data_IF_588475168159
#
_entry.id   IF_588475168159
#
_cell.length_a   1.000
_cell.length_b   1.000
_cell.length_c   1.000
_cell.angle_alpha   90.00
_cell.angle_beta   90.00
_cell.angle_gamma   90.00
#
_symmetry.space_group_name_H-M   'P 1'
#
loop_
_entity.id
_entity.type
_entity.pdbx_description
1 polymer ?
#
# COMPACT_ATOMS: atom_id res chain seq x y z
N UNK A 1 -22.95 24.12 8.15
CA UNK A 1 -23.32 23.70 6.91
C UNK A 1 -22.31 23.50 6.19
N UNK A 2 -20.95 22.64 6.44
CA UNK A 2 -19.66 22.35 7.00
C UNK A 2 -18.83 21.56 5.56
N UNK A 3 -19.78 21.76 4.44
CA UNK A 3 -19.48 21.17 3.19
C UNK A 3 -19.67 22.01 1.68
N UNK A 4 -18.34 22.54 1.52
CA UNK A 4 -17.83 23.04 0.31
C UNK A 4 -18.82 22.72 -1.10
N UNK A 5 -19.73 23.40 -1.70
CA UNK A 5 -20.23 22.86 -3.22
C UNK A 5 -19.45 24.02 -4.29
N UNK A 6 -18.81 22.86 -5.71
CA UNK A 6 -18.09 24.08 -5.95
C UNK A 6 -18.69 23.79 -7.48
N UNK A 7 -20.31 23.60 -8.38
CA UNK A 7 -20.20 23.36 -9.87
C UNK A 7 -19.36 23.61 -10.77
N UNK A 8 -18.61 22.81 -11.46
CA UNK A 8 -17.73 22.39 -12.35
C UNK A 8 -18.31 21.41 -13.44
N UNK A 9 -17.79 21.76 -14.33
CA UNK A 9 -17.64 21.23 -16.04
C UNK A 9 -16.18 20.62 -16.26
N UNK A 10 -15.76 19.52 -15.94
CA UNK A 10 -14.44 18.75 -16.25
C UNK A 10 -14.28 18.37 -17.70
N UNK A 11 -15.48 18.87 -18.19
CA UNK A 11 -15.46 18.45 -20.03
C UNK A 11 -14.99 20.03 -20.83
N UNK A 12 -15.54 21.10 -20.02
CA UNK A 12 -15.12 22.17 -20.69
C UNK A 12 -14.28 23.44 -20.08
N UNK A 13 -14.15 22.20 -18.80
CA UNK A 13 -12.72 23.02 -18.28
C UNK A 13 -13.61 24.31 -17.08
N UNK A 14 -14.11 24.59 -16.91
CA UNK A 14 -15.04 25.47 -16.04
C UNK A 14 -15.23 25.07 -14.77
N UNK A 15 -14.51 26.14 -14.20
CA UNK A 15 -14.77 26.19 -12.64
C UNK A 15 -13.64 25.34 -11.61
N UNK A 16 -12.62 25.04 -12.95
CA UNK A 16 -11.48 23.70 -12.08
C UNK A 16 -10.40 24.67 -11.42
N UNK A 17 -10.44 25.53 -11.29
CA UNK A 17 -9.81 26.90 -10.68
C UNK A 17 -10.09 27.41 -9.23
N UNK A 18 -11.97 27.35 -9.31
CA UNK A 18 -12.51 27.73 -8.04
C UNK A 18 -12.56 26.25 -7.37
N UNK A 19 -12.75 25.25 -8.01
CA UNK A 19 -12.25 24.12 -7.18
C UNK A 19 -10.90 23.81 -6.33
N UNK A 20 -9.95 23.99 -7.03
CA UNK A 20 -8.59 24.04 -6.57
C UNK A 20 -8.71 25.21 -5.35
N UNK A 21 -8.80 26.20 -5.72
CA UNK A 21 -9.13 27.10 -4.17
C UNK A 21 -9.63 26.90 -3.02
N UNK A 22 -10.73 25.86 -3.54
CA UNK A 22 -11.41 25.65 -2.57
C UNK A 22 -10.84 24.47 -1.68
N UNK A 23 -10.39 23.50 -2.95
CA UNK A 23 -8.86 22.54 -1.59
C UNK A 23 -7.70 23.08 -0.98
N UNK A 24 -7.48 24.05 -1.13
CA UNK A 24 -6.54 24.70 -0.68
C UNK A 24 -6.73 25.19 0.54
N UNK A 25 -8.02 25.71 0.21
CA UNK A 25 -8.66 26.54 1.43
C UNK A 25 -9.11 25.59 2.53
N UNK A 26 -9.64 24.27 2.38
CA UNK A 26 -9.67 23.33 3.56
C UNK A 26 -8.46 23.15 3.53
N UNK A 27 -7.30 22.60 2.96
CA UNK A 27 -6.07 22.47 3.65
C UNK A 27 -5.56 22.56 4.48
N UNK A 28 -5.74 24.28 4.17
CA UNK A 28 -5.13 25.03 5.33
C UNK A 28 -5.65 25.39 6.35
N UNK A 29 -7.33 25.35 6.44
CA UNK A 29 -8.36 25.38 7.64
C UNK A 29 -7.87 24.18 8.65
N UNK A 30 -7.47 22.66 7.74
CA UNK A 30 -6.98 21.65 8.77
C UNK A 30 -5.85 21.57 9.14
N UNK A 31 -4.89 22.13 8.47
CA UNK A 31 -3.43 22.67 8.84
C UNK A 31 -3.20 21.01 8.95
N UNK A 32 -3.03 20.55 7.65
CA UNK A 32 -2.49 19.30 7.59
C UNK A 32 -0.33 19.30 7.65
N UNK A 33 -0.17 18.54 8.32
CA UNK A 33 1.38 18.97 8.56
C UNK A 33 1.76 17.50 8.47
N UNK A 34 3.34 17.42 7.90
CA UNK A 34 3.92 15.82 7.67
C UNK A 34 4.96 16.48 8.14
N UNK A 35 6.25 15.55 8.91
CA UNK A 35 7.46 15.60 9.39
C UNK A 35 8.34 15.04 8.35
N UNK A 36 9.25 15.50 7.68
CA UNK A 36 10.33 14.99 6.59
C UNK A 36 11.61 14.81 7.42
N UNK A 37 12.01 14.99 8.94
CA UNK A 37 12.56 14.21 9.09
C UNK A 37 13.21 13.17 9.81
N UNK A 38 11.50 12.56 9.96
CA UNK A 38 11.86 11.05 10.68
C UNK A 38 11.84 10.43 9.44
N UNK A 39 11.72 8.65 9.59
CA UNK A 39 11.74 7.83 9.03
C UNK A 39 10.55 7.60 8.94
N UNK A 40 10.39 7.39 6.64
CA UNK A 40 9.31 7.01 5.72
C UNK A 40 8.29 5.88 6.59
N UNK A 41 6.73 6.51 6.59
CA UNK A 41 5.91 6.12 6.86
C UNK A 41 5.04 6.36 5.69
N UNK A 42 4.08 5.23 4.98
CA UNK A 42 2.90 5.53 4.52
C UNK A 42 1.83 4.22 4.53
N UNK A 43 1.43 4.48 3.11
CA UNK A 43 0.77 3.32 2.75
C UNK A 43 1.07 2.84 1.14
N UNK A 44 0.69 1.47 1.13
CA UNK A 44 0.87 0.93 -0.78
C UNK A 44 -0.87 1.45 -1.37
N UNK A 45 -0.37 2.25 -2.41
CA UNK A 45 -1.55 2.71 -3.50
C UNK A 45 -1.73 1.08 -4.22
N UNK A 46 -0.61 0.68 -4.74
CA UNK A 46 -0.97 -0.24 -5.59
C UNK A 46 0.28 -1.17 -5.96
N UNK A 47 -0.22 -2.45 -6.36
CA UNK A 47 1.68 -3.80 -6.14
C UNK A 47 1.34 -4.37 -7.42
N UNK A 48 2.49 -4.83 -8.14
CA UNK A 48 2.27 -5.60 -9.22
C UNK A 48 3.29 -6.32 -9.14
N UNK A 49 3.32 -7.63 -9.65
CA UNK A 49 4.93 -8.51 -10.52
C UNK A 49 5.13 -8.01 -11.72
N UNK A 50 6.17 -7.28 -12.16
CA UNK A 50 6.46 -6.80 -13.30
C UNK A 50 7.68 -8.21 -13.94
N UNK A 51 7.81 -8.37 -14.88
CA UNK A 51 8.30 -9.62 -15.63
C UNK A 51 9.90 -9.06 -16.04
N UNK A 52 10.62 -7.91 -15.96
CA UNK A 52 11.40 -7.45 -15.83
C UNK A 52 12.19 -6.71 -14.08
N UNK A 53 11.67 -6.37 -13.89
CA UNK A 53 11.79 -5.32 -12.54
C UNK A 53 11.44 -6.25 -11.33
N UNK A 54 10.85 -7.92 -11.00
CA UNK A 54 10.41 -7.95 -9.93
C UNK A 54 8.97 -7.29 -9.53
N UNK A 55 9.14 -7.39 -8.08
CA UNK A 55 7.99 -6.97 -7.16
C UNK A 55 8.19 -5.32 -7.53
N UNK A 56 7.05 -4.74 -7.80
CA UNK A 56 6.92 -3.28 -8.05
C UNK A 56 5.62 -2.73 -7.17
N UNK A 57 5.93 -2.12 -6.42
CA UNK A 57 5.37 -1.41 -5.35
C UNK A 57 4.98 0.32 -5.43
N UNK A 58 3.53 1.06 -5.43
CA UNK A 58 3.24 2.32 -5.70
C UNK A 58 2.94 2.49 -3.90
N UNK A 59 3.75 3.19 -3.46
CA UNK A 59 3.32 4.04 -2.02
C UNK A 59 3.21 5.14 -2.11
N UNK A 60 2.56 5.80 -1.27
CA UNK A 60 2.27 6.90 -0.76
C UNK A 60 2.77 7.52 0.54
N UNK A 61 4.16 8.29 0.74
CA UNK A 61 4.87 8.75 1.88
C UNK A 61 3.96 9.53 2.48
N UNK A 62 3.64 9.41 3.60
CA UNK A 62 2.69 10.00 4.17
C UNK A 62 3.58 11.19 5.67
N UNK A 63 4.45 10.62 6.30
CA UNK A 63 5.49 10.93 7.00
C UNK A 63 6.86 10.54 6.90
N UNK A 64 7.81 11.44 7.34
CA UNK A 64 9.42 10.88 6.79
C UNK A 64 9.93 11.34 5.55
N UNK A 65 11.20 10.87 5.13
CA UNK A 65 11.38 10.95 3.75
C UNK A 65 12.36 9.19 3.38
N UNK A 66 11.96 8.91 2.34
CA UNK A 66 12.07 7.58 1.72
C UNK A 66 13.33 8.20 0.66
N UNK A 67 14.34 6.60 1.20
CA UNK A 67 15.38 6.74 0.63
C UNK A 67 16.01 5.89 -0.29
N UNK A 68 16.63 5.46 -1.52
CA UNK A 68 17.17 4.78 -2.18
C UNK A 68 17.97 3.86 -1.06
N UNK A 69 17.57 2.64 -0.81
CA UNK A 69 18.54 1.34 0.04
C UNK A 69 18.23 1.43 1.11
N UNK A 70 16.88 2.27 1.66
CA UNK A 70 16.45 2.02 3.13
C UNK A 70 15.62 0.62 3.19
N UNK A 71 16.08 -0.35 4.59
CA UNK A 71 15.09 -1.26 4.98
C UNK A 71 13.89 -0.69 4.95
N UNK A 72 12.76 -1.61 4.29
CA UNK A 72 11.64 -1.63 4.42
C UNK A 72 10.88 -2.73 4.70
N UNK A 73 9.60 -2.91 5.61
CA UNK A 73 8.66 -3.04 5.75
C UNK A 73 7.09 -2.94 5.49
N UNK A 74 6.92 -3.97 4.70
CA UNK A 74 5.83 -3.15 3.96
C UNK A 74 4.26 -4.30 4.41
N UNK A 75 3.19 -4.25 5.41
CA UNK A 75 2.41 -5.57 5.66
C UNK A 75 3.30 -6.47 5.90
N UNK A 76 2.90 -7.29 5.66
CA UNK A 76 3.17 -8.94 5.64
C UNK A 76 5.00 -9.27 5.03
N UNK A 77 5.19 -7.93 4.11
CA UNK A 77 6.50 -8.60 3.62
C UNK A 77 7.40 -7.55 3.54
N UNK A 78 8.79 -7.78 3.30
CA UNK A 78 9.91 -7.16 3.48
C UNK A 78 10.85 -6.76 2.32
N UNK A 79 11.54 -6.27 2.66
CA UNK A 79 12.92 -5.47 1.33
C UNK A 79 13.59 -4.99 1.67
N UNK A 80 14.39 -4.28 0.66
CA UNK A 80 15.49 -2.84 0.64
C UNK A 80 15.24 -2.47 -0.61
N UNK A 81 14.85 -0.86 -0.61
CA UNK A 81 14.47 0.00 -1.55
C UNK A 81 15.83 0.34 -2.68
N UNK A 82 15.32 -0.60 -3.84
CA UNK A 82 16.90 -0.50 -4.89
C UNK A 82 16.24 0.28 -6.04
N UNK A 83 15.15 0.77 -5.86
CA UNK A 83 15.14 1.79 -7.08
C UNK A 83 13.99 2.84 -6.77
N UNK A 84 13.83 4.19 -6.82
CA UNK A 84 12.67 4.97 -6.34
C UNK A 84 12.39 5.12 -8.21
N UNK A 85 11.28 5.70 -8.37
CA UNK A 85 10.58 6.28 -9.53
C UNK A 85 8.99 6.89 -10.00
N UNK A 86 9.27 8.67 -9.48
CA UNK A 86 7.80 9.21 -9.73
C UNK A 86 6.86 9.10 -10.77
N UNK A 87 5.80 9.43 -10.43
CA UNK A 87 4.69 9.80 -11.47
C UNK A 87 5.01 9.87 -12.76
N UNK A 88 5.77 10.91 -13.05
CA UNK A 88 6.10 11.08 -14.42
C UNK A 88 7.45 10.24 -14.91
N UNK A 89 8.00 9.10 -14.83
CA UNK A 89 8.69 8.13 -14.96
C UNK A 89 10.20 8.56 -15.03
N UNK A 90 10.42 10.03 -13.44
CA UNK A 90 11.61 9.78 -13.18
C UNK A 90 12.22 9.19 -12.06
N UNK A 91 13.71 8.59 -12.29
CA UNK A 91 14.15 8.06 -10.93
C UNK A 91 14.97 9.45 -9.92
N UNK A 92 14.39 9.21 -8.66
CA UNK A 92 14.49 9.99 -7.52
C UNK A 92 15.63 9.01 -6.53
N UNK A 93 16.39 9.93 -5.62
CA UNK A 93 17.30 9.45 -4.92
C UNK A 93 16.40 9.65 -3.39
N UNK A 94 15.59 9.89 -3.43
CA UNK A 94 14.59 10.85 -1.97
C UNK A 94 13.16 11.07 -2.31
N UNK A 95 12.12 10.92 -1.50
CA UNK A 95 10.91 10.90 -1.89
C UNK A 95 10.41 11.95 -0.17
N UNK A 96 10.11 12.90 -0.22
CA UNK A 96 9.44 13.34 1.24
C UNK A 96 7.75 12.94 1.21
N UNK A 97 6.97 13.69 1.92
CA UNK A 97 5.93 12.72 2.42
C UNK A 97 5.17 13.93 1.21
N UNK A 98 3.71 13.36 0.92
CA UNK A 98 2.63 13.43 0.43
C UNK A 98 3.03 13.57 -1.52
N UNK A 99 4.13 12.65 -1.32
CA UNK A 99 4.55 12.43 -2.71
C UNK A 99 4.50 10.60 -2.75
N UNK A 100 3.56 10.45 -4.25
CA UNK A 100 3.53 8.80 -4.90
C UNK A 100 5.22 8.41 -5.40
N UNK A 101 5.22 7.29 -5.31
CA UNK A 101 6.56 6.88 -5.45
C UNK A 101 6.64 5.29 -5.79
N UNK A 102 7.13 4.84 -7.00
CA UNK A 102 6.86 3.84 -7.16
C UNK A 102 8.51 2.76 -6.97
N UNK A 103 8.48 1.92 -6.04
CA UNK A 103 9.89 1.17 -5.97
C UNK A 103 9.87 -0.12 -6.40
N UNK A 104 10.74 -0.89 -5.93
CA UNK A 104 11.38 -2.30 -6.06
C UNK A 104 12.39 -2.85 -5.20
N UNK A 105 12.26 -3.79 -5.24
CA UNK A 105 13.14 -4.72 -3.86
C UNK A 105 12.93 -5.13 -2.88
N UNK A 106 11.41 -5.28 -2.80
CA UNK A 106 10.35 -6.22 -2.33
C UNK A 106 10.63 -7.72 -2.41
N UNK A 107 10.54 -8.84 -1.34
CA UNK A 107 10.62 -9.95 -1.71
C UNK A 107 9.29 -10.62 -1.87
N UNK A 108 8.02 -10.19 -1.75
CA UNK A 108 6.83 -10.70 -2.14
C UNK A 108 5.74 -9.32 -2.38
N UNK A 109 4.83 -9.43 -3.76
CA UNK A 109 3.67 -8.34 -3.63
C UNK A 109 2.91 -7.64 -2.43
N UNK A 110 3.25 -6.65 -1.81
CA UNK A 110 2.30 -6.49 -0.79
C UNK A 110 1.02 -5.98 -1.38
N UNK A 111 -0.24 -5.88 -0.55
CA UNK A 111 -1.30 -5.66 -0.98
C UNK A 111 -1.84 -4.37 -0.58
N UNK A 112 -2.67 -3.74 -1.65
CA UNK A 112 -3.03 -2.31 -1.40
C UNK A 112 -3.88 -2.53 -0.08
N UNK A 113 -3.20 -0.80 0.36
CA UNK A 113 -3.48 -0.16 1.68
C UNK A 113 -3.01 -0.67 2.47
N UNK A 114 -2.14 -1.69 2.76
CA UNK A 114 -1.04 -1.87 3.33
C UNK A 114 0.03 -0.83 4.07
N UNK A 115 0.36 -0.57 5.20
CA UNK A 115 0.87 -0.12 5.77
C UNK A 115 2.78 -0.21 5.46
N UNK A 116 3.51 0.64 5.26
CA UNK A 116 5.02 0.48 5.35
C UNK A 116 5.94 1.34 6.49
N UNK A 117 6.81 1.00 6.84
CA UNK A 117 7.50 1.74 7.51
C UNK A 117 9.61 1.16 7.19
N UNK A 118 9.99 2.52 7.13
CA UNK A 118 10.90 2.34 6.90
C UNK A 118 12.43 1.53 8.35
N UNK A 119 13.28 1.48 8.04
CA UNK A 119 14.19 1.33 9.31
C UNK A 119 15.35 1.76 9.23
N UNK A 120 16.00 2.31 10.67
CA UNK A 120 17.07 2.42 10.23
C UNK A 120 18.59 1.25 10.42
N UNK A 121 17.92 0.18 10.61
CA UNK A 121 19.03 -1.08 10.98
C UNK A 121 17.99 -2.01 10.02
N UNK A 122 19.30 -2.85 8.70
CA UNK A 122 18.52 -3.92 7.99
C UNK A 122 18.12 -5.05 8.97
N UNK A 123 18.95 -5.16 10.15
CA UNK A 123 18.38 -6.29 10.66
C UNK A 123 17.60 -6.39 11.88
N UNK A 124 16.79 -5.19 12.10
CA UNK A 124 15.73 -4.92 12.65
C UNK A 124 14.28 -5.08 11.98
N UNK A 125 14.24 -4.35 10.44
CA UNK A 125 13.44 -4.40 9.92
C UNK A 125 13.23 -6.05 9.05
N UNK A 126 14.23 -6.93 9.03
CA UNK A 126 14.00 -8.36 8.43
C UNK A 126 13.58 -9.02 9.66
N UNK A 127 14.01 -8.67 10.88
CA UNK A 127 13.33 -9.67 12.34
C UNK A 127 12.13 -9.02 12.00
N UNK A 128 11.45 -7.71 12.40
CA UNK A 128 10.27 -7.42 12.58
C UNK A 128 9.22 -8.03 11.16
N UNK A 129 9.62 -8.17 9.56
CA UNK A 129 9.54 -8.43 8.57
C UNK A 129 8.86 -9.99 8.96
N UNK A 130 9.93 -10.50 9.10
CA UNK A 130 9.86 -12.37 9.25
C UNK A 130 9.02 -12.38 10.44
N UNK A 131 9.39 -11.78 11.05
CA UNK A 131 8.09 -12.39 12.64
C UNK A 131 6.43 -11.56 11.80
N UNK A 132 6.11 -10.79 11.51
CA UNK A 132 4.90 -10.62 10.83
C UNK A 132 4.16 -11.32 9.89
N UNK A 133 5.47 -11.80 8.35
CA UNK A 133 5.03 -13.12 7.80
C UNK A 133 5.28 -14.33 8.25
N UNK A 134 5.48 -14.69 9.21
CA UNK A 134 5.52 -16.02 10.40
C UNK A 134 4.11 -16.12 10.68
N UNK A 135 3.46 -14.99 11.35
CA UNK A 135 2.49 -14.62 12.06
C UNK A 135 1.09 -14.71 10.97
N UNK A 136 0.84 -14.11 9.88
CA UNK A 136 0.00 -14.51 8.51
C UNK A 136 0.08 -15.46 8.14
N UNK A 137 1.21 -16.07 8.30
CA UNK A 137 0.97 -17.99 7.56
C UNK A 137 0.58 -18.57 8.60
N UNK A 138 0.72 -18.54 9.29
CA UNK A 138 0.30 -19.59 11.01
C UNK A 138 -1.19 -19.24 10.47
N UNK A 139 -2.05 -17.52 10.90
CA UNK A 139 -3.49 -17.21 10.76
C UNK A 139 -4.17 -18.03 9.68
N UNK A 140 -3.53 -17.55 8.46
CA UNK A 140 -3.74 -18.12 7.41
C UNK A 140 -4.19 -19.97 7.37
N UNK A 141 -3.34 -20.60 7.54
CA UNK A 141 -3.26 -22.08 8.26
C UNK A 141 -4.21 -22.15 9.27
N UNK A 142 -4.68 -21.62 10.38
CA UNK A 142 -5.36 -21.95 11.30
C UNK A 142 -7.02 -21.33 10.49
N UNK A 143 -7.27 -20.50 9.54
CA UNK A 143 -8.34 -20.06 9.11
C UNK A 143 -8.61 -21.07 8.33
N UNK A 144 -7.75 -21.95 7.52
CA UNK A 144 -7.92 -23.00 6.63
C UNK A 144 -8.58 -24.55 7.60
N UNK A 145 -7.72 -24.59 8.72
CA UNK A 145 -8.04 -25.43 9.48
C UNK A 145 -9.40 -26.24 10.15
N UNK A 146 -10.37 -25.08 9.67
CA UNK A 146 -11.66 -25.06 10.55
C UNK A 146 -12.62 -25.82 10.17
N UNK A 147 -12.22 -26.77 8.98
CA UNK A 147 -12.61 -27.76 8.38
C UNK A 147 -13.37 -29.37 9.36
N UNK A 148 -13.58 -29.21 10.18
CA UNK A 148 -14.07 -30.66 11.00
C UNK A 148 -14.77 -31.61 10.35
N UNK A 149 -14.53 -32.61 10.73
CA UNK A 149 -15.04 -33.60 9.94
C UNK A 149 -16.64 -33.93 9.81
N UNK A 150 -17.22 -33.30 10.71
CA UNK A 150 -18.73 -32.86 10.79
C UNK A 150 -19.15 -31.70 9.79
N UNK A 151 -18.55 -30.95 9.21
CA UNK A 151 -18.89 -29.70 8.51
C UNK A 151 -18.53 -30.67 7.07
N UNK A 152 -17.72 -31.58 6.96
CA UNK A 152 -17.09 -32.46 5.67
C UNK A 152 -18.66 -33.13 5.34
N UNK A 153 -19.02 -33.93 6.48
CA UNK A 153 -20.21 -34.85 6.40
C UNK A 153 -21.95 -33.83 5.84
N UNK A 154 -22.12 -32.44 6.09
CA UNK A 154 -22.78 -31.99 6.10
C UNK A 154 -23.02 -31.40 4.79
N UNK A 155 -21.46 -31.00 4.40
CA UNK A 155 -21.10 -30.23 2.78
C UNK A 155 -21.46 -31.50 1.89
N UNK A 156 -21.13 -32.79 2.38
CA UNK A 156 -21.35 -33.76 1.51
C UNK A 156 -22.63 -34.31 1.33
N UNK A 157 -24.00 -34.13 2.19
CA UNK A 157 -25.44 -34.31 2.07
C UNK A 157 -25.84 -33.04 1.67
N UNK A 158 -25.31 -32.23 1.61
CA UNK A 158 -25.97 -30.82 0.52
C UNK A 158 -25.34 -30.97 -1.16
N UNK A 159 -25.33 -31.87 -1.35
CA UNK A 159 -24.57 -32.26 -3.03
C UNK A 159 -25.96 -31.96 -3.79
N UNK A 160 -25.87 -30.65 -4.30
CA UNK A 160 -26.48 -30.39 -5.59
C UNK A 160 -26.52 -28.74 -5.57
N UNK A 161 -25.61 -27.61 -5.59
CA UNK A 161 -25.42 -26.89 -5.91
C UNK A 161 -24.05 -26.89 -6.73
N UNK A 162 -24.89 -26.18 -8.34
CA UNK A 162 -24.04 -26.21 -9.05
C UNK A 162 -22.67 -25.04 -9.44
N UNK A 163 -21.72 -25.55 -8.95
CA UNK A 163 -20.74 -24.83 -8.78
C UNK A 163 -19.62 -24.30 -9.87
N UNK A 164 -19.36 -22.83 -10.58
CA UNK A 164 -18.69 -23.19 -11.77
C UNK A 164 -17.02 -22.40 -10.59
N UNK A 165 -15.83 -23.22 -10.97
CA UNK A 165 -15.30 -22.37 -10.53
C UNK A 165 -14.33 -21.61 -10.91
N UNK A 166 -13.94 -20.66 -10.74
CA UNK A 166 -13.39 -19.33 -11.33
C UNK A 166 -11.67 -19.27 -11.30
N UNK A 167 -10.63 -19.07 -11.96
CA UNK A 167 -9.36 -18.81 -11.62
C UNK A 167 -9.41 -17.49 -12.19
N UNK A 168 -8.58 -16.39 -11.59
CA UNK A 168 -8.81 -15.16 -11.72
C UNK A 168 -7.46 -14.46 -12.05
#
# INVERSE_FOLDING_TARGET
GDTIFVPISAKFGENIEDLLEMVLLVAEVQELKADPTQQAIGSVIEARLDKGKGVVATLLVQQGTLHVGDPIVVGNTFGRVRVMTNDIGRREKEVGPATPVEITGLNEVPQAGDRFVTFADEKTARQAGEERAKRAQLEQRAATSLVTLDNLFESLKEGQLKEVNVII
#
